data_IF_402817465533
#
_entry.id   IF_402817465533
#
_cell.length_a   1.000
_cell.length_b   1.000
_cell.length_c   1.000
_cell.angle_alpha   90.00
_cell.angle_beta   90.00
_cell.angle_gamma   90.00
#
_symmetry.space_group_name_H-M   'P 1'
#
loop_
_entity.id
_entity.type
_entity.pdbx_description
1 polymer ?
#
# COMPACT_ATOMS: atom_id res chain seq x y z
N UNK A 1 -1.23 9.01 -8.85
CA UNK A 1 -0.27 9.67 -7.89
C UNK A 1 0.94 9.46 -7.05
N UNK A 2 0.98 8.22 -6.55
CA UNK A 2 2.11 7.95 -5.61
C UNK A 2 3.30 7.26 -6.04
N UNK A 3 3.08 6.52 -7.37
CA UNK A 3 4.04 6.18 -8.75
C UNK A 3 4.70 7.05 -9.23
N UNK A 4 4.38 8.27 -9.45
CA UNK A 4 5.03 10.01 -9.88
C UNK A 4 6.02 10.33 -8.67
N UNK A 5 5.68 10.23 -7.16
CA UNK A 5 6.60 10.63 -6.62
C UNK A 5 7.87 9.57 -6.27
N UNK A 6 7.89 8.55 -6.37
CA UNK A 6 8.66 7.46 -6.06
C UNK A 6 9.93 7.37 -7.70
N UNK A 7 9.20 7.33 -8.41
CA UNK A 7 9.94 7.63 -10.11
C UNK A 7 10.67 9.13 -9.98
N UNK A 8 10.06 10.30 -9.33
CA UNK A 8 11.30 11.24 -9.06
C UNK A 8 12.28 11.56 -8.25
N UNK A 9 12.46 10.72 -7.07
CA UNK A 9 13.36 10.29 -6.38
C UNK A 9 14.46 9.51 -6.83
N UNK A 10 13.91 8.32 -7.78
CA UNK A 10 14.91 7.51 -8.55
C UNK A 10 15.54 8.30 -9.33
N UNK A 11 14.85 9.55 -10.28
CA UNK A 11 15.31 10.50 -11.47
C UNK A 11 16.53 11.41 -10.52
N UNK A 12 16.61 11.93 -9.57
CA UNK A 12 17.22 12.35 -9.04
C UNK A 12 18.62 12.00 -8.13
N UNK A 13 18.65 10.78 -8.55
CA UNK A 13 19.97 10.00 -7.64
C UNK A 13 20.81 10.01 -9.43
N UNK A 14 19.94 10.20 -10.40
CA UNK A 14 20.45 9.83 -12.12
C UNK A 14 21.53 10.57 -12.56
N UNK A 15 20.97 12.40 -12.00
CA UNK A 15 21.68 13.55 -12.76
C UNK A 15 22.74 13.48 -11.74
N UNK A 16 23.20 12.84 -10.72
CA UNK A 16 24.36 13.02 -9.66
C UNK A 16 25.63 11.76 -10.55
N UNK A 17 25.21 10.86 -11.62
CA UNK A 17 26.11 9.74 -11.87
C UNK A 17 27.10 10.30 -12.67
N UNK A 18 27.83 11.69 -12.93
CA UNK A 18 28.97 11.31 -13.04
C UNK A 18 30.60 12.12 -12.58
N UNK A 19 29.89 11.60 -11.03
CA UNK A 19 30.43 12.19 -9.99
C UNK A 19 30.87 10.39 -8.80
N UNK A 20 31.90 10.39 -8.53
CA UNK A 20 32.69 8.71 -8.32
C UNK A 20 31.41 8.79 -6.54
N UNK A 21 30.92 7.07 -6.61
CA UNK A 21 30.41 6.91 -5.68
C UNK A 21 31.13 7.50 -4.19
N UNK A 22 30.59 8.77 -3.97
CA UNK A 22 31.37 9.52 -2.76
C UNK A 22 30.46 8.85 -1.84
N UNK A 23 30.51 8.62 -0.76
CA UNK A 23 29.33 8.32 0.52
C UNK A 23 28.61 8.78 0.75
N UNK A 24 27.82 9.30 0.90
CA UNK A 24 26.90 9.93 1.19
C UNK A 24 27.01 10.68 3.01
N UNK A 25 27.52 12.09 3.18
CA UNK A 25 27.84 12.53 4.50
C UNK A 25 26.54 11.93 5.57
N UNK A 26 26.95 11.58 7.09
CA UNK A 26 26.64 11.20 7.87
C UNK A 26 24.90 11.62 8.06
N UNK A 27 24.65 13.09 8.19
CA UNK A 27 23.48 13.94 7.73
C UNK A 27 22.70 13.61 6.83
N UNK A 28 23.47 13.25 5.82
CA UNK A 28 22.40 12.52 4.26
C UNK A 28 21.89 11.19 4.58
N UNK A 29 23.27 10.28 5.30
CA UNK A 29 22.10 8.70 5.78
C UNK A 29 21.82 8.74 6.35
N UNK A 30 21.83 9.56 7.47
CA UNK A 30 20.44 9.82 8.43
C UNK A 30 18.91 9.92 8.04
N UNK A 31 18.87 11.16 6.69
CA UNK A 31 17.99 11.51 6.31
C UNK A 31 17.17 10.48 5.71
N UNK A 32 18.35 9.41 4.67
CA UNK A 32 17.76 8.87 3.68
C UNK A 32 17.20 7.92 4.40
N UNK A 33 17.63 6.66 5.46
CA UNK A 33 17.28 5.87 6.43
C UNK A 33 16.20 5.83 6.64
N UNK A 34 15.78 7.35 7.41
CA UNK A 34 14.72 8.06 8.14
C UNK A 34 13.81 7.82 7.62
N UNK A 35 13.98 8.35 6.14
CA UNK A 35 13.19 9.03 5.19
C UNK A 35 12.79 7.13 4.94
N UNK A 36 13.64 6.15 3.85
CA UNK A 36 13.37 4.71 4.33
C UNK A 36 12.57 4.33 5.43
N UNK A 37 12.92 4.36 6.19
CA UNK A 37 11.97 3.63 7.40
C UNK A 37 10.30 4.15 7.62
N UNK A 38 10.37 5.67 7.50
CA UNK A 38 9.32 6.11 7.53
C UNK A 38 8.13 5.80 6.31
N UNK A 39 8.94 5.32 5.04
CA UNK A 39 8.34 4.85 3.97
C UNK A 39 7.46 3.23 4.14
N UNK A 40 8.62 2.38 4.83
CA UNK A 40 8.15 1.03 5.58
C UNK A 40 6.94 1.06 5.93
N UNK A 41 7.02 1.99 7.10
CA UNK A 41 6.21 2.23 7.88
C UNK A 41 4.45 2.57 7.69
N UNK A 42 4.37 3.33 7.00
CA UNK A 42 3.52 4.16 6.06
C UNK A 42 2.77 2.64 4.86
N UNK A 43 3.46 2.01 4.72
CA UNK A 43 2.83 0.96 3.70
C UNK A 43 2.84 0.08 4.63
N UNK A 44 3.41 -0.53 5.85
CA UNK A 44 2.94 -1.83 7.00
C UNK A 44 1.42 -1.20 7.23
N UNK A 45 0.86 0.20 7.47
CA UNK A 45 -0.11 0.26 7.52
C UNK A 45 -0.91 0.47 6.81
N UNK A 46 -0.88 0.52 5.56
CA UNK A 46 -1.85 0.29 4.67
C UNK A 46 -2.21 -0.71 4.07
N UNK A 47 -1.08 -2.05 4.30
CA UNK A 47 -1.37 -2.95 4.36
C UNK A 47 -2.12 -3.94 5.47
N UNK A 48 -2.06 -2.91 6.80
CA UNK A 48 -3.14 -3.78 8.35
C UNK A 48 -4.59 -3.21 8.07
N UNK A 49 -4.76 -1.81 6.92
CA UNK A 49 -6.05 -1.54 6.69
C UNK A 49 -6.29 -2.02 5.45
N UNK A 50 -5.39 -2.92 4.63
CA UNK A 50 -5.96 -4.10 3.38
C UNK A 50 -6.88 -5.01 4.35
N UNK A 51 -5.90 -5.85 4.78
CA UNK A 51 -6.32 -6.91 5.65
C UNK A 51 -7.91 -6.85 6.77
N UNK A 52 -7.70 -5.47 7.00
CA UNK A 52 -9.45 -5.47 7.77
C UNK A 52 -10.36 -4.98 6.79
N UNK A 53 -10.67 -4.81 5.47
CA UNK A 53 -11.09 -4.39 4.78
C UNK A 53 -11.49 -5.57 3.97
N UNK A 54 -10.50 -6.66 3.83
CA UNK A 54 -10.62 -7.88 3.03
C UNK A 54 -11.68 -8.39 4.17
N UNK A 55 -12.03 -8.14 5.27
CA UNK A 55 -12.88 -8.83 6.15
C UNK A 55 -14.35 -8.07 5.63
N UNK A 56 -14.50 -7.07 5.79
CA UNK A 56 -15.71 -6.46 5.55
C UNK A 56 -16.78 -7.00 4.38
N UNK A 57 -16.32 -7.32 3.53
CA UNK A 57 -17.30 -7.97 2.02
C UNK A 57 -17.83 -9.24 2.57
N UNK A 58 -17.05 -10.01 3.39
CA UNK A 58 -17.83 -11.27 4.27
C UNK A 58 -18.99 -10.82 5.11
N UNK A 59 -18.73 -9.78 5.66
CA UNK A 59 -19.75 -9.81 6.95
C UNK A 59 -20.86 -8.43 6.31
N UNK A 60 -20.76 -7.88 5.54
CA UNK A 60 -21.81 -7.26 4.25
C UNK A 60 -22.85 -8.37 4.03
N UNK A 61 -22.36 -9.73 3.49
CA UNK A 61 -22.86 -10.64 2.70
C UNK A 61 -23.65 -11.54 4.35
N UNK A 62 -22.75 -11.68 4.98
CA UNK A 62 -23.75 -12.10 6.57
C UNK A 62 -24.41 -11.25 6.29
N UNK A 63 -24.88 -9.75 6.64
CA UNK A 63 -26.06 -8.73 6.61
C UNK A 63 -26.99 -8.95 5.80
N UNK A 64 -26.49 -8.68 4.36
CA UNK A 64 -27.74 -9.12 3.57
C UNK A 64 -28.33 -10.67 3.98
N UNK A 65 -27.71 -11.78 3.99
CA UNK A 65 -28.60 -13.02 4.46
C UNK A 65 -29.26 -12.73 5.26
N UNK A 66 -28.89 -12.07 6.57
CA UNK A 66 -29.93 -12.07 7.68
C UNK A 66 -31.24 -10.91 7.27
N UNK A 67 -30.74 -10.77 6.50
CA UNK A 67 -32.10 -9.47 5.94
C UNK A 67 -33.03 -9.87 5.22
N UNK A 68 -32.09 -10.92 4.20
CA UNK A 68 -33.51 -11.37 3.91
C UNK A 68 -34.03 -12.68 4.73
N UNK A 69 -33.38 -12.86 5.82
CA UNK A 69 -34.38 -13.57 6.86
C UNK A 69 -35.26 -12.93 7.07
N UNK A 70 -34.48 -11.96 7.73
CA UNK A 70 -35.87 -11.31 8.78
C UNK A 70 -36.88 -10.72 7.92
N UNK A 71 -36.88 -10.29 6.53
CA UNK A 71 -37.70 -9.84 5.72
C UNK A 71 -37.65 -10.25 4.29
N UNK A 72 -38.65 -11.49 4.09
CA UNK A 72 -39.09 -12.44 2.62
C UNK A 72 -38.88 -11.55 1.72
N UNK A 73 -39.88 -10.36 1.63
CA UNK A 73 -40.20 -9.60 0.70
C UNK A 73 -39.22 -8.85 0.17
N UNK A 74 -38.08 -8.65 1.03
CA UNK A 74 -36.34 -7.98 -0.02
C UNK A 74 -36.64 -8.90 -1.56
N UNK A 75 -36.49 -8.02 -2.68
CA UNK A 75 -35.89 -8.46 -3.53
C UNK A 75 -34.45 -8.24 -3.99
N UNK A 76 -33.75 -9.23 -4.41
CA UNK A 76 -32.08 -9.19 -4.66
C UNK A 76 -31.90 -7.78 -5.31
N UNK A 77 -32.76 -6.79 -6.16
CA UNK A 77 -32.66 -5.43 -6.67
C UNK A 77 -32.18 -4.78 -5.59
N UNK A 78 -32.72 -5.06 -4.17
CA UNK A 78 -32.82 -3.66 -2.83
C UNK A 78 -31.67 -4.12 -1.83
N UNK A 79 -30.99 -5.05 -2.29
CA UNK A 79 -30.08 -5.57 -1.35
C UNK A 79 -28.50 -5.35 -2.27
N UNK A 80 -28.53 -5.18 -3.98
CA UNK A 80 -27.47 -4.69 -4.75
C UNK A 80 -26.63 -3.51 -4.29
N UNK A 81 -27.19 -2.53 -3.91
CA UNK A 81 -25.99 -1.75 -3.29
C UNK A 81 -24.96 -2.18 -2.15
N UNK A 82 -26.09 -3.06 -1.08
CA UNK A 82 -24.90 -3.33 -0.28
C UNK A 82 -23.89 -4.02 -0.48
N UNK A 83 -24.60 -5.02 -1.72
CA UNK A 83 -22.98 -6.05 -2.43
C UNK A 83 -22.48 -5.52 -3.09
N UNK A 84 -22.64 -4.17 -4.07
CA UNK A 84 -21.32 -2.99 -4.79
C UNK A 84 -20.79 -2.78 -3.21
N UNK A 85 -21.71 -2.27 -2.36
CA UNK A 85 -20.24 -1.60 -0.92
C UNK A 85 -19.77 -2.84 -1.12
N UNK A 86 -20.02 -3.47 -0.48
CA UNK A 86 -18.62 -5.00 -0.67
C UNK A 86 -18.14 -4.97 -1.72
N UNK A 87 -18.00 -4.99 -2.79
CA UNK A 87 -17.22 -5.45 -4.12
C UNK A 87 -16.31 -4.18 -4.43
N UNK A 88 -16.79 -3.19 -3.46
CA UNK A 88 -15.81 -1.62 -3.76
C UNK A 88 -14.95 -1.81 -2.37
N UNK A 89 -15.23 -2.00 -1.30
CA UNK A 89 -14.50 -2.38 -0.25
C UNK A 89 -13.55 -3.09 -0.66
N UNK A 90 -13.62 -3.99 -0.93
CA UNK A 90 -12.54 -5.46 -1.14
C UNK A 90 -11.59 -5.09 -2.49
N UNK A 91 -11.97 -4.43 -3.61
CA UNK A 91 -11.41 -3.51 -4.38
C UNK A 91 -10.61 -2.46 -3.87
N UNK A 92 -10.62 -1.85 -2.86
CA UNK A 92 -10.16 -0.86 -2.23
C UNK A 92 -8.81 -1.39 -1.47
N UNK A 93 -9.39 -3.14 -0.84
CA UNK A 93 -8.39 -3.66 -0.11
C UNK A 93 -7.36 -4.29 -0.92
N UNK A 94 -7.81 -4.62 -2.28
CA UNK A 94 -6.79 -5.37 -3.02
C UNK A 94 -5.81 -4.44 -3.41
N UNK A 95 -6.45 -2.57 -3.48
CA UNK A 95 -5.20 -2.27 -4.07
C UNK A 95 -4.48 -1.98 -3.16
N UNK A 96 -4.54 -2.12 -1.43
CA UNK A 96 -3.95 -1.12 -0.68
C UNK A 96 -2.33 -2.43 -0.56
N UNK A 97 -3.06 -3.90 -1.20
CA UNK A 97 -2.00 -5.49 -0.91
C UNK A 97 -1.13 -5.26 -2.58
N UNK A 98 0.21 -4.67 -1.79
CA UNK A 98 1.25 -4.97 -2.51
C UNK A 98 2.14 -5.25 -2.33
N UNK A 99 2.40 -7.20 -2.82
CA UNK A 99 3.12 -8.11 -2.64
C UNK A 99 4.39 -7.55 -3.27
N UNK A 100 4.04 -6.82 -4.56
CA UNK A 100 5.55 -6.92 -5.47
C UNK A 100 6.08 -5.21 -5.20
N UNK A 101 6.11 -4.67 -4.12
CA UNK A 101 6.85 -3.98 -3.40
C UNK A 101 7.91 -4.48 -2.63
N UNK A 102 8.04 -5.70 -1.79
CA UNK A 102 8.85 -6.56 -1.11
C UNK A 102 10.32 -6.79 -1.65
N UNK A 103 10.57 -6.80 -3.11
CA UNK A 103 11.61 -6.93 -3.92
C UNK A 103 12.21 -5.07 -4.09
N UNK A 104 11.40 -4.67 -4.39
CA UNK A 104 12.01 -2.89 -4.39
C UNK A 104 11.89 -2.98 -2.80
N UNK A 105 11.96 -3.03 -2.01
CA UNK A 105 12.06 -2.48 -0.89
C UNK A 105 13.55 -3.20 -0.03
N UNK A 106 14.07 -4.79 -0.66
CA UNK A 106 15.06 -5.08 -0.82
C UNK A 106 16.22 -4.66 -1.13
N UNK A 107 15.60 -4.08 -2.60
CA UNK A 107 16.64 -3.45 -3.61
C UNK A 107 16.93 -2.18 -2.90
N UNK A 108 16.20 -1.18 -2.22
CA UNK A 108 16.22 0.16 -1.87
C UNK A 108 17.22 -0.30 -0.72
N UNK A 109 16.83 -1.00 0.18
CA UNK A 109 17.84 -0.95 1.67
C UNK A 109 19.36 -1.41 1.12
N UNK A 110 19.73 -2.55 -0.16
CA UNK A 110 20.99 -2.37 -0.78
C UNK A 110 21.28 -1.21 -1.27
N UNK A 111 21.06 -0.40 -1.78
CA UNK A 111 21.17 0.84 -2.40
C UNK A 111 21.56 2.21 -1.11
N UNK A 112 21.07 1.71 -0.32
CA UNK A 112 20.64 2.64 1.26
C UNK A 112 22.24 2.80 1.55
N UNK A 113 22.34 1.05 1.56
CA UNK A 113 23.78 0.50 2.54
C UNK A 113 24.92 0.44 2.15
N UNK A 114 24.82 0.67 0.39
CA UNK A 114 25.53 0.65 -0.85
C UNK A 114 26.14 2.58 -0.42
N UNK A 115 25.17 3.17 -0.34
CA UNK A 115 25.60 4.54 -0.13
C UNK A 115 25.88 4.85 0.86
N UNK A 116 25.39 4.36 2.20
CA UNK A 116 25.93 4.86 3.64
C UNK A 116 26.46 3.66 4.15
N UNK A 117 28.13 3.43 4.14
CA UNK A 117 28.51 2.53 4.19
C UNK A 117 28.52 2.27 5.97
#
# INVERSE_FOLDING_TARGET
MITLTLRLIAAAAVIGLSAPASALTPQQCAAIKGSFIKGMQYQMKALDQGKLLVQQKPIILSIILSLRTKYPDLKDADLEDLRRVGDRVNDAALALDNEADMEAHQDAALVIRDLCP
#
